data_IF_490499056085
#
_entry.id   IF_490499056085
#
_cell.length_a   1.000
_cell.length_b   1.000
_cell.length_c   1.000
_cell.angle_alpha   90.00
_cell.angle_beta   90.00
_cell.angle_gamma   90.00
#
_symmetry.space_group_name_H-M   'P 1'
#
loop_
_entity.id
_entity.type
_entity.pdbx_description
1 polymer ?
#
# COMPACT_ATOMS: atom_id res chain seq x y z
N UNK A 1 -14.83 43.30 6.31
CA UNK A 1 -15.84 41.80 6.17
C UNK A 1 -15.95 41.01 5.17
N UNK A 2 -15.04 41.12 4.20
CA UNK A 2 -14.45 40.34 3.38
C UNK A 2 -13.93 38.85 3.47
N UNK A 3 -12.82 38.88 4.86
CA UNK A 3 -11.77 37.74 5.07
C UNK A 3 -12.21 37.04 5.30
N UNK A 4 -13.18 36.65 6.41
CA UNK A 4 -14.09 35.26 7.17
C UNK A 4 -14.22 34.33 5.68
N UNK A 5 -15.14 34.40 4.97
CA UNK A 5 -15.07 33.70 3.96
C UNK A 5 -14.04 32.79 3.36
N UNK A 6 -12.62 33.78 3.08
CA UNK A 6 -11.77 33.16 2.85
C UNK A 6 -10.85 32.06 3.46
N UNK A 7 -11.42 32.06 4.48
CA UNK A 7 -10.33 31.79 5.74
C UNK A 7 -11.20 30.37 6.07
N UNK A 8 -12.81 30.31 5.42
CA UNK A 8 -13.62 29.24 5.51
C UNK A 8 -12.92 28.18 4.37
N UNK A 9 -13.14 28.73 3.44
CA UNK A 9 -13.20 27.99 2.14
C UNK A 9 -11.54 27.13 2.42
N UNK A 10 -10.74 28.18 2.60
CA UNK A 10 -9.55 27.66 2.93
C UNK A 10 -9.15 26.69 3.39
N UNK A 11 -10.03 26.48 4.77
CA UNK A 11 -10.03 25.36 5.94
C UNK A 11 -10.65 24.41 5.34
N UNK A 12 -11.62 24.22 4.07
CA UNK A 12 -12.38 23.39 3.81
C UNK A 12 -11.61 22.68 3.13
N UNK A 13 -10.47 23.35 1.78
CA UNK A 13 -10.10 22.69 1.40
C UNK A 13 -9.07 21.81 1.81
N UNK A 14 -8.30 22.43 3.01
CA UNK A 14 -7.41 21.83 3.66
C UNK A 14 -7.78 20.53 4.23
N UNK A 15 -9.29 20.37 4.83
CA UNK A 15 -9.40 19.23 5.10
C UNK A 15 -9.80 18.34 4.16
N UNK A 16 -10.24 18.95 3.11
CA UNK A 16 -10.73 17.91 2.24
C UNK A 16 -9.30 17.25 1.47
N UNK A 17 -8.36 17.94 1.42
CA UNK A 17 -7.26 17.49 1.19
C UNK A 17 -6.74 16.62 2.34
N UNK A 18 -6.36 16.79 3.65
CA UNK A 18 -6.35 15.62 4.24
C UNK A 18 -6.92 14.80 4.55
N UNK A 19 -8.56 14.96 3.94
CA UNK A 19 -9.38 12.93 4.14
C UNK A 19 -8.83 12.49 2.93
N UNK A 20 -8.54 13.05 1.65
CA UNK A 20 -8.63 12.26 0.64
C UNK A 20 -7.21 11.94 0.44
N UNK A 21 -5.59 12.56 0.86
CA UNK A 21 -5.09 11.85 1.51
C UNK A 21 -4.87 10.72 2.46
N UNK A 22 -5.26 10.78 3.50
CA UNK A 22 -5.59 9.69 4.28
C UNK A 22 -6.29 8.73 3.66
N UNK A 23 -7.68 8.95 2.88
CA UNK A 23 -8.55 7.74 2.14
C UNK A 23 -7.84 6.85 1.00
N UNK A 24 -6.64 7.60 0.45
CA UNK A 24 -5.44 7.09 -0.84
C UNK A 24 -4.89 6.36 0.04
N UNK A 25 -3.91 6.56 0.96
CA UNK A 25 -3.29 5.92 1.72
C UNK A 25 -4.10 4.29 2.67
N UNK A 26 -5.25 4.48 3.32
CA UNK A 26 -5.65 3.60 3.59
C UNK A 26 -6.20 2.78 2.78
N UNK A 27 -6.44 2.97 1.12
CA UNK A 27 -6.88 2.34 0.18
C UNK A 27 -5.90 1.36 -0.55
N UNK A 28 -4.50 2.41 -0.29
CA UNK A 28 -3.52 0.96 -0.79
C UNK A 28 -2.64 0.36 0.15
N UNK A 29 -3.01 1.02 1.72
CA UNK A 29 -2.75 -0.35 2.66
C UNK A 29 -3.42 -1.59 2.38
N UNK A 30 -4.79 -1.27 2.14
CA UNK A 30 -6.13 -2.35 1.70
C UNK A 30 -5.73 -3.13 0.44
N UNK A 31 -5.16 -2.63 -0.27
CA UNK A 31 -4.81 -3.07 -1.39
C UNK A 31 -3.84 -4.53 -1.44
N UNK A 32 -2.55 -3.72 -0.63
CA UNK A 32 -1.58 -4.72 -0.61
C UNK A 32 -1.94 -6.09 0.43
N UNK A 33 -3.03 -5.73 1.41
CA UNK A 33 -3.44 -6.83 2.01
C UNK A 33 -4.01 -7.55 1.23
N UNK A 34 -5.06 -6.96 0.46
CA UNK A 34 -5.99 -8.07 -0.58
C UNK A 34 -5.01 -8.90 -1.52
N UNK A 35 -4.01 -8.04 -1.79
CA UNK A 35 -3.23 -8.79 -3.21
C UNK A 35 -2.16 -10.32 -2.21
N UNK A 36 -2.04 -9.54 -1.30
CA UNK A 36 -1.20 -10.75 -0.34
C UNK A 36 -2.15 -12.25 0.19
N UNK A 37 -3.62 -12.13 0.57
CA UNK A 37 -4.50 -12.70 0.50
C UNK A 37 -4.98 -13.15 -0.30
N UNK A 38 -4.70 -12.79 -1.53
CA UNK A 38 -4.72 -13.66 -3.12
C UNK A 38 -3.81 -14.14 -3.15
N UNK A 39 -2.46 -13.76 -3.29
CA UNK A 39 -1.35 -14.46 -3.64
C UNK A 39 -1.11 -15.84 -2.51
N UNK A 40 -1.66 -15.50 -1.08
CA UNK A 40 -2.11 -16.88 -0.19
C UNK A 40 -2.89 -18.08 -0.67
N UNK A 41 -3.96 -16.94 -0.97
CA UNK A 41 -5.09 -18.29 -1.60
C UNK A 41 -4.57 -19.39 -2.92
N UNK A 42 -3.96 -18.86 -3.75
CA UNK A 42 -3.27 -18.91 -4.90
C UNK A 42 -1.83 -20.62 -4.52
N UNK A 43 -1.63 -19.79 -3.41
CA UNK A 43 -0.06 -20.37 -2.61
C UNK A 43 -0.31 -21.03 -1.57
N UNK A 44 -1.08 -21.47 -0.84
CA UNK A 44 -0.89 -22.10 0.55
C UNK A 44 -0.06 -22.36 1.09
N UNK A 45 1.05 -23.15 0.08
CA UNK A 45 2.33 -23.91 0.30
C UNK A 45 3.16 -23.04 1.37
N UNK A 46 3.00 -21.57 0.86
CA UNK A 46 3.80 -20.54 1.35
C UNK A 46 4.00 -20.30 2.94
N UNK A 47 2.90 -20.92 3.54
CA UNK A 47 2.75 -20.43 4.88
C UNK A 47 2.58 -19.02 5.30
N UNK A 48 2.43 -18.43 4.19
CA UNK A 48 1.75 -16.62 4.40
C UNK A 48 1.19 -16.38 5.72
N UNK A 49 1.11 -16.33 6.52
CA UNK A 49 0.81 -15.60 7.57
C UNK A 49 -0.72 -14.14 7.19
N UNK A 50 -1.60 -14.96 7.16
CA UNK A 50 -3.05 -13.65 6.60
C UNK A 50 -3.12 -12.87 7.54
N UNK A 51 -2.70 -11.75 6.92
CA UNK A 51 -2.42 -10.67 8.00
C UNK A 51 -0.77 -10.26 7.65
N UNK A 52 0.06 -10.36 7.75
CA UNK A 52 1.43 -9.92 8.31
C UNK A 52 2.05 -9.59 6.40
N UNK A 53 1.99 -8.17 6.32
CA UNK A 53 2.70 -7.39 5.56
C UNK A 53 4.29 -8.13 5.22
N UNK A 54 4.77 -9.13 4.73
CA UNK A 54 5.68 -9.81 4.31
C UNK A 54 6.19 -9.14 3.30
N UNK A 55 7.60 -8.69 3.38
CA UNK A 55 8.64 -8.49 2.13
C UNK A 55 8.05 -8.74 0.95
N UNK A 56 7.75 -8.67 -0.43
CA UNK A 56 7.37 -9.54 -1.72
C UNK A 56 8.93 -9.98 -1.69
N UNK A 57 9.90 -9.20 -1.30
CA UNK A 57 11.34 -9.88 -2.11
C UNK A 57 11.54 -10.96 -1.29
N UNK A 58 11.10 -11.19 -0.01
CA UNK A 58 11.52 -12.62 1.06
C UNK A 58 9.81 -13.40 0.13
N UNK A 59 9.09 -13.32 0.20
CA UNK A 59 8.02 -13.92 -0.48
C UNK A 59 8.47 -14.53 -1.75
N UNK A 60 9.24 -13.73 -2.58
CA UNK A 60 9.72 -14.44 -3.92
C UNK A 60 10.87 -15.45 -3.83
N UNK A 61 11.75 -14.95 -2.50
CA UNK A 61 12.61 -16.22 -2.19
C UNK A 61 12.37 -17.54 -1.98
N UNK A 62 11.38 -17.60 -0.84
CA UNK A 62 10.43 -18.33 -0.54
C UNK A 62 9.83 -19.70 -1.39
N UNK A 63 9.59 -18.33 -2.78
CA UNK A 63 8.68 -19.06 -3.88
C UNK A 63 9.86 -19.66 -4.76
N UNK A 64 10.74 -18.87 -4.57
CA UNK A 64 12.03 -19.68 -5.64
C UNK A 64 12.57 -20.86 -4.79
N UNK A 65 12.80 -20.94 -3.35
CA UNK A 65 12.90 -22.24 -2.84
C UNK A 65 12.19 -23.60 -2.80
N UNK A 66 10.59 -23.60 -2.32
CA UNK A 66 9.79 -24.18 -2.70
C UNK A 66 9.45 -24.30 -4.15
N UNK A 67 9.52 -24.00 -5.16
CA UNK A 67 8.52 -24.22 -6.31
C UNK A 67 9.73 -24.32 -7.37
N UNK A 68 11.35 -25.02 -6.65
CA UNK A 68 12.15 -24.86 -7.50
C UNK A 68 11.79 -26.20 -8.98
N UNK A 69 11.77 -24.84 -10.00
CA UNK A 69 11.44 -24.97 -11.40
C UNK A 69 10.27 -25.21 -12.05
N UNK A 70 9.54 -24.90 -11.16
CA UNK A 70 8.13 -25.33 -11.53
C UNK A 70 7.21 -24.00 -11.85
N UNK A 71 6.90 -24.23 -13.33
CA UNK A 71 6.19 -23.18 -14.31
C UNK A 71 5.82 -22.02 -13.63
N UNK A 72 6.08 -20.52 -13.63
CA UNK A 72 5.71 -19.90 -12.61
C UNK A 72 4.43 -19.23 -13.17
N UNK A 73 2.76 -19.52 -12.53
CA UNK A 73 2.15 -19.27 -13.05
C UNK A 73 1.95 -17.64 -13.66
N UNK A 74 1.47 -17.13 -14.95
CA UNK A 74 1.96 -15.82 -15.27
C UNK A 74 1.09 -14.70 -14.17
N UNK A 75 -0.44 -15.57 -13.55
CA UNK A 75 -1.26 -14.57 -12.29
C UNK A 75 -0.35 -14.36 -11.05
N UNK A 76 0.38 -15.10 -10.47
CA UNK A 76 0.75 -15.18 -9.78
C UNK A 76 2.40 -13.89 -9.20
N UNK A 77 3.19 -13.98 -10.75
CA UNK A 77 4.21 -13.24 -10.77
C UNK A 77 3.17 -11.89 -10.95
N UNK A 78 2.42 -11.55 -11.63
CA UNK A 78 1.24 -10.66 -11.94
C UNK A 78 1.25 -9.72 -10.10
N UNK A 79 0.73 -10.53 -9.78
CA UNK A 79 0.53 -10.38 -8.02
C UNK A 79 1.38 -10.01 -7.58
N UNK A 80 2.38 -10.34 -7.56
CA UNK A 80 3.90 -9.77 -7.21
C UNK A 80 4.09 -8.70 -7.48
N UNK A 81 4.39 -8.67 -8.55
CA UNK A 81 4.31 -7.26 -9.37
C UNK A 81 3.34 -6.00 -9.03
N UNK A 82 2.23 -6.03 -8.60
CA UNK A 82 1.10 -5.21 -8.56
C UNK A 82 1.48 -4.80 -7.06
N UNK A 83 2.27 -6.26 -5.81
CA UNK A 83 2.44 -6.18 -4.71
C UNK A 83 3.77 -4.74 -4.79
N UNK A 84 4.76 -5.66 -5.25
CA UNK A 84 6.15 -4.36 -5.68
C UNK A 84 5.57 -3.12 -5.68
N UNK A 85 4.84 -2.70 -6.93
CA UNK A 85 4.05 -1.24 -7.46
C UNK A 85 3.56 -0.67 -6.04
N UNK A 86 3.16 -1.51 -5.54
CA UNK A 86 1.82 -0.87 -4.59
C UNK A 86 2.68 0.06 -3.59
N UNK A 87 3.52 -1.02 -2.81
CA UNK A 87 4.94 -0.63 -2.04
C UNK A 87 5.55 0.32 -2.34
N UNK A 88 6.21 0.65 -3.60
CA UNK A 88 6.99 1.56 -3.86
C UNK A 88 5.97 2.97 -3.93
N UNK A 89 4.79 2.88 -4.92
CA UNK A 89 3.88 3.82 -4.42
C UNK A 89 3.85 4.86 -3.20
N UNK A 90 3.12 3.55 -2.17
CA UNK A 90 2.78 4.10 -0.92
C UNK A 90 3.57 5.06 -0.19
N UNK A 91 5.33 4.25 -0.20
CA UNK A 91 6.10 4.85 0.24
C UNK A 91 6.93 5.72 -0.24
N UNK A 92 6.51 6.12 -1.79
CA UNK A 92 6.81 7.65 -2.22
C UNK A 92 6.05 8.72 -1.70
N UNK A 93 4.77 8.14 -1.04
CA UNK A 93 3.53 9.05 -1.10
C UNK A 93 4.13 9.42 0.85
N UNK A 94 4.30 8.63 1.08
CA UNK A 94 5.11 9.19 2.29
C UNK A 94 6.11 10.22 2.64
N UNK A 95 7.16 10.22 1.65
CA UNK A 95 7.99 10.70 1.92
C UNK A 95 7.89 12.03 0.88
N UNK A 96 6.82 12.10 0.16
CA UNK A 96 6.56 13.21 -0.93
C UNK A 96 5.92 14.24 -0.09
N UNK A 97 6.31 16.03 -0.06
CA UNK A 97 5.69 16.62 0.39
C UNK A 97 4.28 17.29 -0.56
N UNK A 98 3.21 17.69 -0.40
CA UNK A 98 2.36 17.64 1.10
C UNK A 98 1.58 16.75 1.81
N UNK A 99 2.08 15.31 0.81
CA UNK A 99 1.73 14.13 1.35
C UNK A 99 2.24 13.66 2.95
N UNK A 100 3.45 13.45 3.21
CA UNK A 100 4.04 13.53 4.28
C UNK A 100 3.48 13.81 5.51
N UNK A 101 3.19 15.24 5.27
CA UNK A 101 2.10 15.42 6.92
C UNK A 101 1.02 14.84 7.48
N UNK A 102 0.45 14.45 6.37
CA UNK A 102 -0.81 13.66 6.53
C UNK A 102 -0.44 12.37 7.30
N UNK A 103 0.48 11.61 6.31
CA UNK A 103 0.90 10.31 6.61
C UNK A 103 1.77 10.08 8.26
N UNK A 104 2.58 11.27 8.48
CA UNK A 104 2.35 11.39 9.85
C UNK A 104 1.37 11.71 10.83
N UNK A 105 0.59 12.27 10.84
CA UNK A 105 -0.83 13.00 11.66
C UNK A 105 -1.48 11.60 11.96
N UNK A 106 -1.44 10.94 10.51
CA UNK A 106 -2.17 9.26 10.37
C UNK A 106 -1.59 8.20 10.81
N UNK A 107 -0.20 8.41 11.15
CA UNK A 107 0.48 7.51 11.64
C UNK A 107 1.02 6.18 10.14
N UNK A 108 1.00 6.55 9.71
CA UNK A 108 1.11 5.74 8.48
C UNK A 108 2.37 5.12 7.97
N UNK A 109 3.71 4.31 8.04
CA UNK A 109 5.00 4.08 7.94
C UNK A 109 5.19 2.99 6.83
N UNK A 110 6.08 3.31 6.48
CA UNK A 110 6.41 3.05 4.79
C UNK A 110 6.46 1.32 5.28
N UNK A 111 6.15 0.55 4.27
CA UNK A 111 6.45 -1.19 4.27
C UNK A 111 7.09 -1.53 2.87
#
# INVERSE_FOLDING_TARGET
MGYIPLFLTMAGACMLFFLTVKTTMQRKLNLQKELFSKLALEHPELGLVLGQIADPDMVMEQWKKENGTAKVSSKSLELIREIRVNRLQFNQLIKKAPYNWVAKLSGYQPI
#
